data_IF_137525798929
#
_entry.id   IF_137525798929
#
_cell.length_a   1.000
_cell.length_b   1.000
_cell.length_c   1.000
_cell.angle_alpha   90.00
_cell.angle_beta   90.00
_cell.angle_gamma   90.00
#
_symmetry.space_group_name_H-M   'P 1'
#
loop_
_entity.id
_entity.type
_entity.pdbx_description
1 polymer ?
#
# COMPACT_ATOMS: atom_id res chain seq x y z
N UNK A 1 -46.02 6.32 9.07
CA UNK A 1 -45.11 5.90 10.04
C UNK A 1 -44.08 4.58 9.00
N UNK A 2 -43.35 5.79 8.76
CA UNK A 2 -42.33 5.13 7.81
C UNK A 2 -40.59 5.25 7.90
N UNK A 3 -40.39 4.46 9.11
CA UNK A 3 -38.83 4.13 9.44
C UNK A 3 -37.83 4.31 8.63
N UNK A 4 -37.39 5.53 8.92
CA UNK A 4 -36.11 5.63 7.61
C UNK A 4 -35.35 4.39 8.11
N UNK A 5 -34.47 3.90 7.48
CA UNK A 5 -33.54 3.06 7.84
C UNK A 5 -31.88 3.33 7.61
N UNK A 6 -32.01 4.60 7.63
CA UNK A 6 -30.30 5.19 7.88
C UNK A 6 -29.30 4.48 8.20
N UNK A 7 -29.01 3.13 7.88
CA UNK A 7 -27.68 1.99 8.66
C UNK A 7 -26.51 3.00 8.10
N UNK A 8 -25.62 3.33 9.37
CA UNK A 8 -24.38 3.74 8.71
C UNK A 8 -23.53 2.55 8.29
N UNK A 9 -23.59 2.80 6.83
CA UNK A 9 -22.33 1.84 5.89
C UNK A 9 -20.72 1.99 6.18
N UNK A 10 -20.58 0.40 6.93
CA UNK A 10 -18.86 1.07 6.97
C UNK A 10 -18.24 1.55 6.03
N UNK A 11 -17.23 2.00 5.83
CA UNK A 11 -16.32 2.39 5.13
C UNK A 11 -16.07 1.72 3.68
N UNK A 12 -15.76 1.85 2.73
CA UNK A 12 -15.91 0.89 1.65
C UNK A 12 -13.70 0.14 1.70
N UNK A 13 -13.49 -1.08 1.36
CA UNK A 13 -12.30 -1.38 1.74
C UNK A 13 -10.96 -0.93 0.84
N UNK A 14 -11.94 -1.35 -0.47
CA UNK A 14 -10.99 -0.04 -1.71
C UNK A 14 -12.24 1.06 -2.32
N UNK A 15 -11.51 2.00 -2.90
CA UNK A 15 -12.45 3.60 -3.48
C UNK A 15 -12.08 3.40 -4.70
N UNK A 16 -12.89 3.46 -6.10
CA UNK A 16 -11.90 4.23 -7.01
C UNK A 16 -12.53 5.95 -6.97
N UNK A 17 -11.68 6.71 -7.13
CA UNK A 17 -11.95 8.09 -6.86
C UNK A 17 -11.94 8.73 -8.42
N UNK A 18 -11.43 8.10 -9.29
CA UNK A 18 -11.42 8.80 -10.69
C UNK A 18 -11.73 7.24 -11.70
N UNK A 19 -12.65 7.69 -12.56
CA UNK A 19 -12.80 6.39 -13.83
C UNK A 19 -13.79 5.61 -13.40
N UNK A 20 -14.25 4.63 -14.21
CA UNK A 20 -15.64 3.28 -14.18
C UNK A 20 -14.43 2.60 -14.66
N UNK A 21 -13.94 1.10 -13.84
CA UNK A 21 -13.31 0.52 -14.50
C UNK A 21 -14.32 -0.69 -14.52
N UNK A 22 -14.14 -1.77 -15.25
CA UNK A 22 -15.15 -2.70 -16.22
C UNK A 22 -15.49 -3.84 -14.75
N UNK A 23 -16.08 -4.30 -14.49
CA UNK A 23 -16.28 -5.79 -13.41
C UNK A 23 -14.58 -6.68 -13.35
N UNK A 24 -14.42 -7.00 -14.68
CA UNK A 24 -13.09 -7.65 -14.92
C UNK A 24 -11.57 -6.91 -14.49
N UNK A 25 -11.59 -5.67 -14.48
CA UNK A 25 -10.54 -4.81 -14.48
C UNK A 25 -10.40 -4.68 -12.89
N UNK A 26 -11.74 -4.68 -12.19
CA UNK A 26 -12.03 -4.50 -10.45
C UNK A 26 -11.36 -5.88 -10.21
N UNK A 27 -11.65 -6.91 -10.25
CA UNK A 27 -11.53 -8.37 -10.41
C UNK A 27 -10.14 -8.72 -10.46
N UNK A 28 -9.46 -7.84 -11.14
CA UNK A 28 -8.08 -8.12 -11.40
C UNK A 28 -7.32 -7.32 -10.37
N UNK A 29 -7.99 -5.77 -10.53
CA UNK A 29 -7.03 -5.31 -9.09
C UNK A 29 -6.73 -6.11 -7.93
N UNK A 30 -8.54 -6.98 -7.40
CA UNK A 30 -8.28 -7.18 -6.50
C UNK A 30 -7.85 -8.33 -5.87
N UNK A 31 -7.16 -8.90 -7.29
CA UNK A 31 -6.64 -10.31 -7.09
C UNK A 31 -4.60 -9.70 -7.07
N UNK A 32 -4.43 -8.99 -7.56
CA UNK A 32 -3.10 -8.50 -7.44
C UNK A 32 -2.61 -7.81 -6.15
N UNK A 33 -3.78 -6.72 -5.60
CA UNK A 33 -3.38 -6.33 -3.99
C UNK A 33 -3.49 -7.85 -3.20
N UNK A 34 -4.52 -8.65 -3.22
CA UNK A 34 -4.96 -9.79 -2.30
C UNK A 34 -3.36 -10.58 -2.57
N UNK A 35 -2.59 -10.99 -3.77
CA UNK A 35 -1.37 -11.74 -3.93
C UNK A 35 -0.26 -10.70 -3.41
N UNK A 36 -0.69 -9.61 -3.29
CA UNK A 36 0.20 -8.64 -2.97
C UNK A 36 0.69 -8.72 -1.60
N UNK A 37 -0.78 -9.05 -0.65
CA UNK A 37 -0.42 -8.87 0.86
C UNK A 37 -0.21 -10.14 1.39
N UNK A 38 -0.67 -11.62 0.31
CA UNK A 38 -0.10 -12.81 1.02
C UNK A 38 1.73 -12.34 0.73
N UNK A 39 1.43 -12.07 -0.02
CA UNK A 39 3.45 -12.41 -0.90
C UNK A 39 3.71 -11.39 0.53
N UNK A 40 3.83 -10.36 0.75
CA UNK A 40 4.32 -9.72 2.29
C UNK A 40 3.91 -10.51 3.63
N UNK A 41 3.04 -11.12 3.75
CA UNK A 41 2.40 -12.38 4.62
C UNK A 41 3.49 -13.36 4.79
N UNK A 42 3.98 -13.70 4.01
CA UNK A 42 5.14 -15.03 3.34
C UNK A 42 6.42 -14.24 3.77
N UNK A 43 6.91 -13.39 3.35
CA UNK A 43 8.08 -12.75 3.80
C UNK A 43 8.44 -12.34 5.16
N UNK A 44 7.60 -11.98 5.99
CA UNK A 44 7.03 -12.00 7.38
C UNK A 44 7.43 -13.38 8.15
N UNK A 45 6.58 -14.17 8.17
CA UNK A 45 6.90 -15.20 8.49
C UNK A 45 8.31 -15.82 8.22
N UNK A 46 8.73 -15.79 6.54
CA UNK A 46 9.88 -16.20 6.74
C UNK A 46 11.34 -14.86 7.14
N UNK A 47 10.81 -13.72 7.75
CA UNK A 47 12.09 -12.84 8.29
C UNK A 47 11.95 -13.05 9.71
N UNK A 48 12.43 -14.09 10.55
CA UNK A 48 12.81 -13.89 11.93
C UNK A 48 13.64 -12.74 12.20
N UNK A 49 14.18 -11.73 11.70
CA UNK A 49 15.27 -10.73 11.74
C UNK A 49 14.88 -9.70 11.46
N UNK A 50 14.71 -8.98 12.26
CA UNK A 50 14.59 -6.98 11.81
C UNK A 50 13.75 -6.75 10.57
N UNK A 51 12.72 -6.36 10.80
CA UNK A 51 12.14 -5.60 9.34
C UNK A 51 12.63 -4.40 8.77
N UNK A 52 13.01 -4.59 7.96
CA UNK A 52 13.99 -2.91 7.13
C UNK A 52 13.14 -2.03 7.52
N UNK A 53 13.73 -1.17 8.13
CA UNK A 53 13.71 0.27 8.24
C UNK A 53 12.79 1.09 7.76
N UNK A 54 11.79 1.59 7.71
CA UNK A 54 10.92 2.37 6.49
C UNK A 54 11.85 3.29 5.62
N UNK A 55 12.46 3.28 4.85
CA UNK A 55 13.21 4.60 4.10
C UNK A 55 12.36 5.80 4.03
N UNK A 56 11.38 5.42 4.31
CA UNK A 56 10.46 7.33 4.66
C UNK A 56 10.98 8.26 6.12
N UNK A 57 11.12 6.73 6.60
CA UNK A 57 11.93 7.15 8.39
C UNK A 57 13.16 7.29 8.33
N UNK A 58 13.74 8.02 7.09
CA UNK A 58 15.12 7.65 7.08
C UNK A 58 16.01 9.07 7.61
N UNK A 59 16.41 9.27 8.79
CA UNK A 59 17.03 11.04 9.17
C UNK A 59 18.12 11.11 8.14
N UNK A 60 18.83 10.32 7.16
CA UNK A 60 19.99 11.01 6.36
C UNK A 60 19.06 11.94 5.06
N UNK A 61 17.62 11.72 4.87
CA UNK A 61 16.57 12.52 4.08
C UNK A 61 16.17 13.90 4.52
N UNK A 62 16.17 13.62 5.95
CA UNK A 62 15.83 14.95 6.97
C UNK A 62 17.25 16.00 6.80
N UNK A 63 18.12 15.54 6.46
CA UNK A 63 19.71 15.87 6.70
C UNK A 63 20.27 16.21 4.79
N UNK A 64 19.28 15.98 4.10
CA UNK A 64 19.47 16.22 2.48
C UNK A 64 21.10 15.34 2.51
N UNK A 65 21.34 14.34 2.56
CA UNK A 65 22.29 13.04 2.51
C UNK A 65 21.52 12.09 0.83
N UNK A 66 22.63 12.52 0.39
CA UNK A 66 22.29 12.34 -1.19
C UNK A 66 21.90 10.09 -0.77
N UNK A 67 21.10 9.61 -1.67
CA UNK A 67 21.33 8.43 -1.21
C UNK A 67 22.23 7.91 -1.81
N UNK A 68 22.75 6.56 -1.12
CA UNK A 68 24.04 5.38 -1.60
C UNK A 68 23.17 4.80 -2.71
N UNK A 69 23.89 4.20 -3.43
CA UNK A 69 23.62 2.75 -4.38
C UNK A 69 23.44 2.19 -3.75
N UNK A 70 22.48 1.27 -4.18
CA UNK A 70 21.82 -0.11 -3.22
C UNK A 70 20.81 -1.06 -4.17
N UNK A 71 21.09 -2.14 -4.05
CA UNK A 71 19.77 -2.77 -4.36
C UNK A 71 18.53 -2.35 -4.64
N UNK A 72 17.99 -2.07 -3.38
CA UNK A 72 16.76 -1.25 -3.23
C UNK A 72 17.02 0.03 -3.16
N UNK A 73 17.34 0.57 -3.85
CA UNK A 73 17.81 2.45 -4.31
C UNK A 73 17.05 2.95 -4.61
N UNK A 74 16.20 2.28 -5.92
CA UNK A 74 15.12 2.98 -6.89
C UNK A 74 13.85 2.42 -5.80
N UNK A 75 13.33 1.73 -4.83
CA UNK A 75 12.45 1.48 -3.67
C UNK A 75 12.20 2.69 -3.10
N UNK A 76 13.35 3.65 -2.75
CA UNK A 76 13.29 4.83 -1.91
C UNK A 76 13.72 6.28 -2.82
N UNK A 77 13.11 6.17 -3.98
CA UNK A 77 13.20 7.33 -4.82
C UNK A 77 12.02 8.00 -5.24
N UNK A 78 10.56 7.41 -4.66
CA UNK A 78 9.75 8.19 -4.98
C UNK A 78 9.66 9.39 -3.42
N UNK A 79 9.30 10.98 -4.06
CA UNK A 79 9.65 11.92 -3.30
C UNK A 79 8.07 12.97 -3.84
N UNK A 80 7.08 12.60 -2.72
CA UNK A 80 5.81 13.42 -3.24
C UNK A 80 6.58 15.00 -2.83
N UNK A 81 6.54 15.52 -3.57
CA UNK A 81 6.71 17.00 -4.01
C UNK A 81 5.63 17.92 -3.29
#
# INVERSE_FOLDING_TARGET
MTSDHTQPTPAPFLRVVRGSPTPEETAALVAVLTARARAIQAARSRAAGAAPRSGWRDRARLLGVPPRPSPDAWRRSFHPG
#
